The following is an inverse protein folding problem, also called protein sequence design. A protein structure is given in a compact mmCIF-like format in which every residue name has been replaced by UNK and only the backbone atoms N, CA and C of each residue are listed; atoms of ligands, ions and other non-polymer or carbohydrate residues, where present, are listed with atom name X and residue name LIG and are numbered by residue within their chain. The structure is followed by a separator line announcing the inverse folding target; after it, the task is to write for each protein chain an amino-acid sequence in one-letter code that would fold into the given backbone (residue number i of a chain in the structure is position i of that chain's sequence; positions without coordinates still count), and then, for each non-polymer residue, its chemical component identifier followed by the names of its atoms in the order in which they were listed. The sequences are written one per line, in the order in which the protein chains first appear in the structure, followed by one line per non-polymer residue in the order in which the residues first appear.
data_IF_667739600761
#
_entry.id   IF_667739600761
#
_cell.length_a   1.000
_cell.length_b   1.000
_cell.length_c   1.000
_cell.angle_alpha   90.00
_cell.angle_beta   90.00
_cell.angle_gamma   90.00
#
_symmetry.space_group_name_H-M   'P 1'
#
loop_
_entity.id
_entity.type
_entity.pdbx_description
1 polymer ?
#
# COMPACT_ATOMS: atom_id res chain seq x y z
N UNK A 1 4.45 9.75 3.96
CA UNK A 1 5.39 9.34 3.26
C UNK A 1 5.12 8.52 1.93
N UNK A 2 6.13 8.76 0.74
CA UNK A 2 5.49 8.77 -0.62
C UNK A 2 6.97 7.60 -0.75
N UNK A 3 6.45 6.21 -0.83
CA UNK A 3 7.32 5.48 -1.68
C UNK A 3 7.12 4.93 -3.25
N UNK A 4 7.77 5.67 -3.81
CA UNK A 4 7.85 5.67 -5.06
C UNK A 4 8.89 5.23 -6.08
N UNK A 5 8.77 4.22 -6.97
CA UNK A 5 9.76 3.17 -7.21
C UNK A 5 9.54 3.25 -8.80
N UNK A 6 8.54 3.75 -9.60
CA UNK A 6 7.92 3.91 -10.90
C UNK A 6 7.35 5.00 -11.63
N UNK A 7 7.04 4.60 -12.97
CA UNK A 7 6.69 6.09 -13.26
C UNK A 7 5.32 6.33 -12.47
N UNK A 8 4.30 5.80 -11.65
CA UNK A 8 3.44 6.66 -10.73
C UNK A 8 3.82 7.48 -9.59
N UNK A 9 5.63 7.28 -9.68
CA UNK A 9 6.29 8.22 -8.97
C UNK A 9 6.48 9.62 -10.02
N UNK A 10 6.40 9.59 -10.94
CA UNK A 10 6.49 11.14 -11.86
C UNK A 10 4.90 11.70 -11.60
N UNK A 11 4.12 10.86 -11.37
CA UNK A 11 2.76 11.38 -11.37
C UNK A 11 2.27 11.94 -10.48
N UNK A 12 2.98 11.13 -9.13
CA UNK A 12 2.82 11.91 -7.38
C UNK A 12 3.46 12.98 -7.41
N UNK A 13 4.50 13.35 -8.23
CA UNK A 13 5.53 14.07 -8.18
C UNK A 13 4.66 15.77 -8.84
N UNK A 14 3.86 15.00 -9.89
CA UNK A 14 2.85 15.92 -10.62
C UNK A 14 1.61 16.48 -9.75
N UNK A 15 1.17 15.69 -9.13
CA UNK A 15 -0.11 16.27 -7.88
C UNK A 15 0.66 16.86 -6.81
N UNK A 16 1.53 16.94 -6.76
CA UNK A 16 2.47 17.93 -5.74
C UNK A 16 2.74 19.65 -6.24
N UNK A 17 2.14 19.50 -8.24
CA UNK A 17 3.07 20.50 -8.79
C UNK A 17 1.78 21.54 -8.48
N UNK A 18 2.13 22.69 -9.01
CA UNK A 18 1.34 24.09 -8.48
C UNK A 18 -0.09 23.84 -9.86
N UNK A 19 0.19 23.37 -10.58
CA UNK A 19 -1.36 22.43 -11.02
C UNK A 19 -2.34 22.01 -10.67
N UNK A 20 -1.70 21.23 -9.76
CA UNK A 20 -2.51 20.58 -8.94
C UNK A 20 -2.72 20.64 -7.58
N UNK A 21 -1.55 20.56 -6.99
CA UNK A 21 -1.53 20.97 -5.47
C UNK A 21 -2.73 20.88 -4.66
N UNK A 22 -2.00 19.90 -3.96
CA UNK A 22 -2.31 19.24 -2.58
C UNK A 22 -2.82 19.74 -1.26
N UNK A 23 -2.31 21.03 -1.50
CA UNK A 23 -2.10 21.71 -0.16
C UNK A 23 -3.43 22.30 -0.09
N UNK A 24 -4.44 22.53 -1.24
CA UNK A 24 -5.58 23.14 -0.96
C UNK A 24 -6.75 21.71 -0.28
N UNK A 25 -6.36 20.39 -0.03
CA UNK A 25 -7.25 19.45 0.56
C UNK A 25 -5.96 18.84 1.88
N UNK A 26 -5.46 19.90 2.06
CA UNK A 26 -4.59 19.84 3.73
C UNK A 26 -3.75 18.64 3.78
N UNK A 27 -3.31 17.98 2.37
CA UNK A 27 -2.24 17.20 2.45
C UNK A 27 -0.47 17.70 1.31
N UNK A 28 -0.24 18.89 1.60
CA UNK A 28 0.62 19.21 1.35
C UNK A 28 1.80 19.22 2.03
N UNK A 29 2.33 18.81 2.72
CA UNK A 29 3.64 17.72 3.61
C UNK A 29 4.17 16.86 2.86
N UNK A 30 5.03 16.81 2.14
CA UNK A 30 4.82 15.23 2.17
C UNK A 30 6.67 14.74 3.17
N UNK A 31 6.42 14.64 3.77
CA UNK A 31 7.16 13.26 5.18
C UNK A 31 7.65 12.43 4.31
N UNK A 32 9.38 12.40 4.34
CA UNK A 32 9.91 10.83 4.12
C UNK A 32 10.79 10.11 5.41
N UNK A 33 10.28 11.09 6.72
CA UNK A 33 10.31 10.19 7.59
C UNK A 33 9.51 9.22 8.11
N UNK A 34 9.48 8.36 8.35
CA UNK A 34 8.24 7.14 8.21
C UNK A 34 7.48 7.74 10.35
N UNK A 35 8.30 7.79 10.73
CA UNK A 35 7.92 8.15 12.44
C UNK A 35 7.10 10.03 12.20
N UNK A 36 6.97 10.47 10.92
CA UNK A 36 6.38 11.58 10.73
C UNK A 36 5.30 11.60 10.07
N UNK A 37 4.67 10.38 9.55
CA UNK A 37 3.60 10.03 8.37
C UNK A 37 2.69 9.12 8.76
N UNK A 38 1.27 9.48 8.63
CA UNK A 38 0.27 9.10 8.96
C UNK A 38 0.05 8.21 7.71
N UNK A 39 -0.18 8.81 6.50
CA UNK A 39 -0.51 8.20 5.24
C UNK A 39 0.83 7.83 4.45
N UNK A 40 0.58 6.08 4.17
CA UNK A 40 1.33 5.41 3.02
C UNK A 40 1.03 5.91 1.19
N UNK A 41 1.53 6.84 0.84
CA UNK A 41 1.49 6.32 -0.25
C UNK A 41 2.31 5.23 -1.60
N UNK A 42 2.05 4.03 -1.82
CA UNK A 42 2.67 2.85 -2.71
C UNK A 42 2.23 3.69 -3.89
N UNK A 43 3.29 4.25 -4.79
CA UNK A 43 3.42 4.39 -6.14
C UNK A 43 4.00 3.98 -7.35
N UNK A 44 3.60 3.11 -7.83
CA UNK A 44 4.30 1.99 -8.63
C UNK A 44 4.60 0.46 -8.84
N UNK A 45 5.79 -0.06 -8.92
CA UNK A 45 6.14 -1.45 -9.04
C UNK A 45 6.85 -1.66 -7.60
N UNK A 46 6.90 -2.56 -6.77
CA UNK A 46 7.33 -3.12 -5.63
C UNK A 46 7.70 -4.26 -6.00
N UNK A 47 9.36 -4.32 -6.27
CA UNK A 47 10.22 -5.59 -6.02
C UNK A 47 10.36 -6.33 -5.22
N UNK A 48 10.35 -7.81 -5.36
CA UNK A 48 10.81 -8.64 -4.08
C UNK A 48 11.49 -7.92 -3.37
N UNK A 49 12.95 -7.79 -3.93
CA UNK A 49 13.68 -7.19 -3.08
C UNK A 49 13.82 -6.27 -2.15
N UNK A 50 12.65 -5.08 -2.42
CA UNK A 50 12.33 -3.79 -2.05
C UNK A 50 11.03 -4.36 -0.76
N UNK A 51 10.56 -5.42 -0.71
CA UNK A 51 9.59 -5.81 0.14
C UNK A 51 9.71 -5.71 0.99
N UNK A 52 11.12 -6.44 2.31
CA UNK A 52 11.31 -6.11 3.54
C UNK A 52 11.56 -4.78 4.07
N UNK A 53 12.00 -3.98 2.89
CA UNK A 53 12.35 -2.42 3.32
C UNK A 53 10.62 -1.61 3.49
N UNK A 54 9.91 -2.06 2.43
CA UNK A 54 8.52 -1.54 2.46
C UNK A 54 7.86 -1.97 4.01
N UNK A 55 7.86 -3.31 4.24
CA UNK A 55 7.05 -3.88 5.34
C UNK A 55 8.05 -3.37 6.34
N UNK A 56 9.12 -2.52 6.43
CA UNK A 56 9.78 -2.14 7.62
C UNK A 56 9.61 -0.80 8.20
N UNK A 57 9.27 -0.22 6.57
CA UNK A 57 8.97 1.66 6.98
C UNK A 57 7.33 1.21 7.44
N UNK A 58 6.70 0.56 7.40
CA UNK A 58 5.36 -0.07 7.10
C UNK A 58 4.82 0.10 8.50
N UNK A 59 5.55 -0.65 9.35
CA UNK A 59 6.16 -1.15 11.02
C UNK A 59 6.67 0.34 11.73
N UNK A 60 7.25 1.31 11.51
CA UNK A 60 8.20 2.31 12.11
C UNK A 60 7.00 3.32 12.02
N UNK A 61 6.26 2.89 10.92
CA UNK A 61 4.33 4.10 10.91
C UNK A 61 3.65 4.44 12.31
N UNK A 62 3.63 5.12 12.88
CA UNK A 62 3.02 5.25 13.93
C UNK A 62 1.03 4.73 13.51
N UNK A 63 0.79 4.53 14.39
CA UNK A 63 -1.05 4.20 14.98
C UNK A 63 -1.45 5.25 14.92
N UNK A 64 -2.68 6.15 14.50
CA UNK A 64 -3.32 4.99 13.23
C UNK A 64 -2.67 5.89 11.96
N UNK A 65 -2.92 4.83 10.78
CA UNK A 65 -2.08 5.22 9.42
C UNK A 65 -2.81 4.53 8.79
N UNK A 66 -2.92 4.65 7.36
CA UNK A 66 -3.65 4.83 6.50
C UNK A 66 -2.20 4.41 4.77
N UNK A 67 -2.82 3.54 4.60
CA UNK A 67 -2.35 2.77 3.23
C UNK A 67 -2.67 3.23 1.71
N UNK A 68 -2.45 3.76 0.75
CA UNK A 68 -3.06 3.95 -0.85
C UNK A 68 -1.92 3.14 -1.93
N UNK A 69 -2.80 2.54 -2.37
CA UNK A 69 -2.08 1.63 -3.65
C UNK A 69 -2.18 2.45 -4.81
N UNK A 70 -1.37 2.90 -5.04
CA UNK A 70 -1.33 4.09 -6.59
C UNK A 70 -0.54 3.00 -7.48
N UNK A 71 -1.45 2.82 -8.41
CA UNK A 71 -1.55 2.27 -10.09
C UNK A 71 -1.41 1.10 -9.54
N UNK A 72 -1.73 0.22 -10.86
CA UNK A 72 -2.40 -1.33 -11.04
C UNK A 72 -0.96 -1.93 -11.01
N UNK A 73 0.16 -1.97 -11.17
CA UNK A 73 1.16 -2.17 -10.62
C UNK A 73 1.62 -2.21 -9.40
N UNK A 74 1.13 -1.58 -8.13
CA UNK A 74 1.46 -2.01 -6.82
C UNK A 74 -0.23 -2.23 -6.23
N UNK A 75 -1.25 -2.61 -7.00
CA UNK A 75 -2.34 -3.26 -6.83
C UNK A 75 -2.09 -4.63 -7.12
N UNK A 76 -1.73 -5.01 -8.38
CA UNK A 76 -2.05 -6.32 -8.74
C UNK A 76 -0.87 -7.27 -9.37
N UNK A 77 0.51 -5.76 -9.28
CA UNK A 77 1.61 -6.29 -10.26
C UNK A 77 1.35 -5.71 -12.05
N UNK A 78 -0.05 -5.47 -12.45
CA UNK A 78 -0.09 -4.89 -13.71
C UNK A 78 0.02 -5.39 -14.82
N UNK A 79 0.83 -4.83 -15.91
CA UNK A 79 1.38 -6.18 -16.82
C UNK A 79 3.07 -6.71 -16.67
N UNK A 80 3.08 -6.57 -15.37
CA UNK A 80 4.50 -6.90 -14.53
C UNK A 80 4.34 -8.67 -14.03
N UNK A 81 3.64 -9.61 -14.82
CA UNK A 81 3.41 -10.81 -13.91
C UNK A 81 4.64 -11.43 -14.45
N UNK A 82 5.64 -11.15 -13.88
CA UNK A 82 7.25 -11.34 -13.12
C UNK A 82 7.49 -12.11 -11.56
N UNK A 83 8.31 -13.10 -11.58
CA UNK A 83 8.54 -13.64 -10.17
C UNK A 83 9.63 -13.08 -9.60
N UNK A 84 10.13 -11.24 -10.09
CA UNK A 84 10.61 -10.47 -9.23
C UNK A 84 9.92 -8.99 -8.82
N UNK A 85 8.10 -9.09 -9.73
CA UNK A 85 7.86 -8.06 -8.89
C UNK A 85 6.50 -8.44 -7.63
N UNK A 86 5.83 -7.99 -7.24
CA UNK A 86 5.22 -8.62 -5.88
C UNK A 86 3.73 -8.16 -6.68
N UNK A 87 3.02 -9.09 -6.63
CA UNK A 87 1.50 -8.96 -6.95
C UNK A 87 0.54 -8.78 -6.54
N UNK A 88 0.92 -7.63 -6.53
CA UNK A 88 -0.35 -6.77 -5.24
C UNK A 88 0.33 -6.43 -3.75
N UNK A 89 0.22 -5.39 -3.40
CA UNK A 89 1.20 -5.01 -1.70
C UNK A 89 -0.45 -5.33 -1.01
N UNK A 90 -1.35 -5.38 -0.91
CA UNK A 90 -1.81 -5.94 -0.31
C UNK A 90 -2.14 -7.50 0.32
N UNK A 91 -1.29 -8.07 0.04
CA UNK A 91 -0.64 -9.32 0.28
C UNK A 91 0.45 -9.62 2.14
N UNK A 92 0.97 -7.98 1.88
CA UNK A 92 2.19 -7.79 2.35
C UNK A 92 1.78 -6.54 3.54
N UNK A 93 0.56 -5.58 3.32
CA UNK A 93 0.71 -4.50 3.59
C UNK A 93 -1.13 -4.01 3.61
N UNK A 94 -1.90 -3.98 4.77
CA UNK A 94 -3.31 -3.66 4.54
C UNK A 94 -3.19 -2.13 3.80
N UNK A 95 -4.28 -2.11 2.75
CA UNK A 95 -4.61 -1.03 1.54
C UNK A 95 -6.00 -0.71 2.39
N UNK A 96 -5.73 0.60 2.16
CA UNK A 96 -7.13 1.07 2.78
C UNK A 96 -7.70 1.84 1.40
N UNK A 97 -7.00 1.95 0.46
CA UNK A 97 -7.27 3.06 -1.06
C UNK A 97 -6.67 2.48 -1.79
N UNK A 98 -7.70 2.32 -3.01
CA UNK A 98 -6.85 1.42 -4.65
C UNK A 98 -7.11 3.09 -5.39
N UNK A 99 -5.86 3.11 -5.92
CA UNK A 99 -5.54 4.23 -7.57
C UNK A 99 -5.62 3.78 -8.55
N UNK A 100 -6.79 3.19 -9.11
CA UNK A 100 -6.43 2.25 -10.67
C UNK A 100 -6.04 3.61 -11.55
N UNK A 101 -4.95 2.72 -12.46
CA UNK A 101 -4.73 3.37 -13.78
C UNK A 101 -2.93 2.76 -13.39
N UNK A 102 -2.23 3.44 -14.85
CA UNK A 102 -0.74 2.93 -15.48
C UNK A 102 -0.74 3.79 -16.12
N UNK A 103 0.16 5.19 -15.79
CA UNK A 103 -0.41 5.56 -14.18
C UNK A 103 -1.50 6.22 -14.25
N UNK A 104 -2.06 6.51 -12.94
CA UNK A 104 -3.16 7.25 -12.91
C UNK A 104 -2.97 8.69 -13.19
N UNK A 105 -4.37 9.63 -12.90
CA UNK A 105 -3.85 11.18 -13.14
C UNK A 105 -3.77 11.49 -12.42
N UNK A 106 -3.07 12.55 -11.79
CA UNK A 106 -2.89 13.29 -10.89
C UNK A 106 -4.85 13.53 -9.99
N UNK A 107 -5.34 13.80 -10.57
CA UNK A 107 -6.67 14.16 -10.10
C UNK A 107 -7.48 13.12 -9.70
N UNK A 108 -7.02 12.16 -9.88
CA UNK A 108 -7.56 10.46 -9.42
C UNK A 108 -7.01 10.30 -8.03
N UNK A 109 -5.18 10.71 -7.85
CA UNK A 109 -5.15 10.78 -6.74
C UNK A 109 -5.40 11.48 -5.46
N UNK A 110 -6.19 12.47 -6.31
CA UNK A 110 -6.50 13.96 -5.00
C UNK A 110 -7.64 13.51 -4.52
N UNK A 111 -8.47 12.56 -5.78
CA UNK A 111 -10.07 12.07 -5.23
C UNK A 111 -9.66 11.08 -4.00
N UNK A 112 -8.73 10.17 -4.25
CA UNK A 112 -8.33 8.91 -3.54
C UNK A 112 -8.30 9.85 -1.71
N UNK A 113 -7.70 10.70 -2.12
CA UNK A 113 -7.12 11.62 -0.74
C UNK A 113 -8.48 11.88 -0.48
N UNK A 114 -9.62 12.46 -0.89
CA UNK A 114 -10.65 12.95 -0.70
C UNK A 114 -11.37 11.72 0.16
N UNK A 115 -11.82 10.98 -0.55
CA UNK A 115 -12.46 9.71 -0.52
C UNK A 115 -11.81 8.88 0.77
N UNK A 116 -10.55 9.01 1.47
CA UNK A 116 -10.26 8.66 1.86
C UNK A 116 -9.91 9.45 3.64
N UNK A 117 -10.63 10.65 3.61
CA UNK A 117 -10.67 11.77 4.82
C UNK A 117 -12.10 11.85 5.07
N UNK A 118 -13.06 11.41 4.01
CA UNK A 118 -14.06 11.26 4.34
C UNK A 118 -14.56 9.77 5.01
N UNK A 119 -14.05 8.24 4.13
CA UNK A 119 -13.65 7.43 5.38
C UNK A 119 -13.27 7.62 6.78
N UNK A 120 -12.34 8.33 7.28
CA UNK A 120 -11.94 8.59 8.14
C UNK A 120 -12.58 9.52 9.14
N UNK A 121 -13.65 10.26 8.53
CA UNK A 121 -14.67 11.02 9.01
C UNK A 121 -15.70 10.01 9.91
N UNK A 122 -15.68 8.75 8.78
CA UNK A 122 -17.16 8.24 9.09
C UNK A 122 -16.85 7.08 10.10
N UNK A 123 -15.92 6.69 10.36
CA UNK A 123 -15.33 5.75 11.07
C UNK A 123 -14.62 6.22 12.10
N UNK A 124 -14.83 7.47 12.71
CA UNK A 124 -14.30 8.53 13.62
C UNK A 124 -14.84 8.25 14.62
N UNK A 125 -15.60 7.54 15.43
CA UNK A 125 -15.76 6.85 16.62
C UNK A 125 -14.56 5.77 17.32
N UNK A 126 -14.34 6.62 18.52
CA UNK A 126 -13.20 5.74 18.94
C UNK A 126 -13.50 3.76 18.83
N UNK A 127 -14.63 3.93 19.25
CA UNK A 127 -15.35 2.06 18.80
C UNK A 127 -14.81 1.69 17.50
N UNK A 128 -15.48 2.60 16.53
CA UNK A 128 -15.12 2.15 14.96
C UNK A 128 -13.27 2.21 14.92
N UNK A 129 -12.77 2.52 15.10
CA UNK A 129 -11.19 2.69 15.16
C UNK A 129 -10.99 1.33 16.19
N UNK A 130 -11.08 1.69 17.10
CA UNK A 130 -10.48 -0.09 17.91
C UNK A 130 -11.24 -1.56 17.53
N UNK A 131 -12.12 -1.14 16.75
CA UNK A 131 -12.84 -2.55 15.75
C UNK A 131 -11.97 -3.33 14.43
N UNK A 132 -11.81 -1.81 13.57
CA UNK A 132 -10.50 -1.84 12.76
C UNK A 132 -9.63 -1.84 12.97
N UNK A 133 -8.72 -1.40 14.05
CA UNK A 133 -7.64 -1.94 14.51
C UNK A 133 -7.43 -3.12 14.36
N UNK A 134 -8.41 -3.53 15.44
CA UNK A 134 -8.17 -5.10 16.18
C UNK A 134 -8.13 -5.92 14.48
N UNK A 135 -9.35 -6.38 13.62
CA UNK A 135 -9.08 -6.88 12.49
C UNK A 135 -7.86 -6.78 11.67
N UNK A 136 -7.27 -5.22 11.64
CA UNK A 136 -6.09 -4.86 10.87
C UNK A 136 -4.92 -5.79 11.79
N UNK A 137 -4.76 -6.28 12.97
CA UNK A 137 -4.00 -6.54 13.84
C UNK A 137 -3.79 -7.91 13.19
N UNK A 138 -4.93 -8.40 13.52
CA UNK A 138 -5.34 -9.85 13.06
C UNK A 138 -5.17 -10.50 11.69
N UNK A 139 -4.89 -9.48 10.85
CA UNK A 139 -4.72 -9.73 9.33
C UNK A 139 -3.29 -9.40 9.24
N UNK A 140 -2.36 -8.38 9.78
CA UNK A 140 -1.39 -8.03 10.36
C UNK A 140 -0.50 -9.80 10.83
N UNK A 141 -0.83 -10.38 11.65
CA UNK A 141 -0.59 -11.52 12.75
C UNK A 141 -0.57 -12.76 11.12
N UNK A 142 -1.80 -12.77 10.82
CA UNK A 142 -1.89 -13.81 9.48
C UNK A 142 -0.61 -13.47 8.43
N UNK A 143 -0.44 -12.33 8.24
CA UNK A 143 0.49 -11.71 6.93
C UNK A 143 2.00 -12.00 7.62
N UNK A 144 2.47 -12.00 8.49
CA UNK A 144 3.64 -11.63 9.74
C UNK A 144 4.17 -13.49 9.87
N UNK A 145 3.08 -14.16 10.52
CA UNK A 145 3.60 -15.68 10.34
C UNK A 145 3.61 -16.43 8.93
N UNK A 146 3.44 -15.48 7.66
CA UNK A 146 4.72 -15.85 6.61
C UNK A 146 6.30 -16.24 7.13
N UNK A 147 6.51 -17.11 7.37
CA UNK A 147 7.94 -18.01 7.76
C UNK A 147 8.92 -17.45 7.36
N UNK A 148 9.80 -16.50 7.62
CA UNK A 148 11.06 -15.77 7.04
C UNK A 148 12.05 -16.71 5.99
N UNK A 149 11.59 -17.99 6.05
CA UNK A 149 11.87 -19.07 4.73
C UNK A 149 11.26 -18.50 3.50
N UNK A 150 9.93 -17.81 3.01
CA UNK A 150 10.04 -17.64 1.84
C UNK A 150 10.09 -16.58 1.16
N UNK A 151 11.50 -16.08 1.73
CA UNK A 151 12.27 -14.85 1.19
C UNK A 151 13.12 -15.48 -0.23
N UNK A 152 13.64 -16.28 -0.53
CA UNK A 152 14.18 -16.83 -1.46
C UNK A 152 13.72 -18.25 -2.04
N UNK A 153 13.32 -19.00 -1.19
CA UNK A 153 12.62 -20.31 -1.92
C UNK A 153 11.65 -20.20 -2.55
N UNK A 154 10.51 -19.71 -2.22
CA UNK A 154 9.28 -19.48 -2.53
C UNK A 154 9.32 -18.65 -3.88
N UNK A 155 10.33 -17.89 -4.19
CA UNK A 155 10.41 -17.15 -5.54
C UNK A 155 11.26 -18.41 -6.63
N UNK A 156 11.43 -19.56 -6.05
CA UNK A 156 12.36 -20.47 -7.06
C UNK A 156 11.20 -21.82 -7.20
N UNK A 157 10.14 -21.69 -6.47
CA UNK A 157 9.10 -22.91 -6.25
C UNK A 157 7.62 -22.55 -6.77
N UNK A 158 7.26 -22.85 -8.19
CA UNK A 158 6.11 -22.53 -8.50
C UNK A 158 4.87 -22.86 -7.80
N UNK A 159 5.33 -24.30 -7.61
CA UNK A 159 4.23 -24.84 -6.68
C UNK A 159 3.80 -24.42 -5.10
N UNK A 160 4.68 -23.62 -4.32
CA UNK A 160 4.36 -23.13 -3.23
C UNK A 160 3.45 -22.02 -3.52
N UNK A 161 3.75 -21.21 -4.85
CA UNK A 161 2.97 -20.12 -5.16
C UNK A 161 1.48 -20.32 -5.06
N UNK A 162 1.22 -21.61 -5.88
CA UNK A 162 0.02 -22.56 -6.02
C UNK A 162 -0.60 -22.75 -4.80
N UNK A 163 -0.08 -23.02 -4.23
CA UNK A 163 -0.11 -23.66 -3.07
C UNK A 163 -0.96 -22.22 -1.52
N UNK A 164 0.12 -21.34 -2.07
CA UNK A 164 -0.42 -19.87 -0.85
C UNK A 164 -1.68 -19.49 -1.58
N UNK A 165 -2.03 -19.68 -3.14
CA UNK A 165 -2.96 -18.55 -3.51
C UNK A 165 -3.93 -19.46 -3.55
N UNK A 166 -4.03 -20.82 -2.76
CA UNK A 166 -5.45 -21.72 -2.55
C UNK A 166 -5.65 -21.49 -1.18
N UNK A 167 -4.92 -21.51 -0.01
CA UNK A 167 -4.93 -20.43 0.84
C UNK A 167 -5.55 -19.22 1.57
N UNK A 168 -4.96 -18.84 0.61
CA UNK A 168 -5.95 -17.29 0.47
C UNK A 168 -7.21 -17.50 -0.12
N UNK A 169 -7.60 -18.05 -0.94
CA UNK A 169 -9.15 -18.33 -1.50
C UNK A 169 -9.71 -18.82 -0.70
N UNK A 170 -9.03 -19.69 0.59
CA UNK A 170 -10.13 -20.50 1.52
C UNK A 170 -10.54 -19.87 2.74
N UNK A 171 -9.86 -18.72 2.82
CA UNK A 171 -10.36 -17.39 3.74
C UNK A 171 -11.43 -16.07 3.86
N UNK A 172 -12.29 -16.54 2.44
CA UNK A 172 -13.10 -15.50 2.07
C UNK A 172 -14.58 -16.61 2.50
#
# INVERSE_FOLDING_TARGET
MPFATACCGIELMATGAAKHDLSRFGAEVFRFSPRQCDLMIVAGRVVMKMLPVLQRIWQQMHEPKWCISMGACASTGGVFDTYAVVQGIDRFIPVDMYVPGCPPRPEQLIQAIIDLQDKIQEEGTIAGREFNTRQRQEKKRALVECPETLTLDAARNPNLQRELSKSANNLN
#
